data_IF_013245971879
#
_entry.id   IF_013245971879
#
_cell.length_a   1.000
_cell.length_b   1.000
_cell.length_c   1.000
_cell.angle_alpha   90.00
_cell.angle_beta   90.00
_cell.angle_gamma   90.00
#
_symmetry.space_group_name_H-M   'P 1'
#
loop_
_entity.id
_entity.type
_entity.pdbx_description
1 polymer ?
#
# COMPACT_ATOMS: atom_id res chain seq x y z
N UNK A 1 -2.22 -1.19 11.23
CA UNK A 1 -2.43 -1.37 10.00
C UNK A 1 -2.51 -2.46 9.15
N UNK A 2 -3.14 -2.91 8.43
CA UNK A 2 -3.30 -4.30 7.02
C UNK A 2 -2.99 -4.08 6.33
N UNK A 3 -1.89 -4.16 5.63
CA UNK A 3 -1.66 -4.67 3.57
C UNK A 3 -2.37 -6.49 3.46
N UNK A 4 -3.55 -6.29 2.39
CA UNK A 4 -3.49 -7.37 2.00
C UNK A 4 -2.94 -7.13 0.41
N UNK A 5 -1.66 -7.79 0.23
CA UNK A 5 -1.09 -8.16 -1.05
C UNK A 5 -2.25 -8.97 -2.06
N UNK A 6 -1.61 -9.36 -3.18
CA UNK A 6 -2.00 -10.37 -4.34
C UNK A 6 -1.57 -11.62 -3.48
N UNK A 7 -2.44 -12.46 -4.06
CA UNK A 7 -2.54 -14.12 -3.09
C UNK A 7 -1.32 -15.04 -3.62
N UNK A 8 -0.29 -14.74 -4.61
CA UNK A 8 0.97 -15.14 -4.99
C UNK A 8 1.65 -15.01 -3.70
N UNK A 9 1.72 -13.87 -3.27
CA UNK A 9 2.87 -13.20 -1.84
C UNK A 9 2.71 -14.87 -0.92
N UNK A 10 3.45 -14.86 -0.17
CA UNK A 10 3.31 -16.10 0.61
C UNK A 10 2.93 -14.84 1.80
N UNK A 11 2.23 -15.70 2.75
CA UNK A 11 1.37 -14.15 4.05
C UNK A 11 1.05 -12.83 3.13
N UNK A 12 0.38 -13.45 2.40
CA UNK A 12 -0.28 -12.09 1.57
C UNK A 12 -1.23 -11.03 2.51
N UNK A 13 -1.33 -11.14 3.85
CA UNK A 13 -1.85 -10.20 4.67
C UNK A 13 -0.85 -10.23 5.70
N UNK A 14 -0.36 -8.90 5.68
CA UNK A 14 0.63 -8.47 6.74
C UNK A 14 -0.07 -7.38 7.36
N UNK A 15 0.41 -7.59 9.28
CA UNK A 15 -0.26 -6.74 9.87
C UNK A 15 1.05 -5.88 10.61
N UNK A 16 0.86 -4.24 10.45
CA UNK A 16 1.85 -4.03 11.44
C UNK A 16 1.53 -2.57 12.27
N UNK A 17 1.88 -2.95 13.31
CA UNK A 17 1.12 -2.52 14.75
C UNK A 17 1.86 -1.17 14.82
N UNK A 18 2.92 -0.61 14.69
CA UNK A 18 3.94 0.47 14.92
C UNK A 18 4.64 0.60 13.92
N UNK A 19 4.82 2.43 13.83
CA UNK A 19 5.60 2.82 12.49
C UNK A 19 7.08 2.51 12.79
N UNK A 20 7.55 2.32 11.39
CA UNK A 20 6.95 3.13 9.90
C UNK A 20 5.84 1.94 9.79
N UNK A 21 4.44 2.68 8.61
CA UNK A 21 3.60 1.39 8.63
C UNK A 21 4.29 1.23 6.92
N UNK A 22 4.91 0.47 6.70
CA UNK A 22 5.44 -0.12 5.30
C UNK A 22 5.55 -1.32 5.08
N UNK A 23 5.97 -1.78 4.06
CA UNK A 23 5.69 -3.34 3.35
C UNK A 23 7.16 -2.88 2.13
N UNK A 24 7.94 -3.96 2.43
CA UNK A 24 9.05 -4.13 1.59
C UNK A 24 8.71 -5.64 0.85
N UNK A 25 8.81 -5.71 -0.59
CA UNK A 25 8.55 -7.15 -1.24
C UNK A 25 9.09 -6.73 -2.79
N UNK A 26 9.52 -7.86 -3.71
CA UNK A 26 10.01 -7.64 -4.52
C UNK A 26 8.25 -8.52 -5.87
N UNK A 27 8.43 -8.18 -6.78
CA UNK A 27 7.31 -8.26 -7.54
C UNK A 27 7.37 -7.61 -9.34
N UNK A 28 6.99 -8.13 -10.50
CA UNK A 28 6.96 -8.11 -11.48
C UNK A 28 5.65 -7.74 -12.06
N UNK A 29 4.94 -7.89 -11.06
CA UNK A 29 3.27 -7.64 -11.54
C UNK A 29 2.76 -6.38 -10.58
N UNK A 30 1.71 -5.57 -11.22
CA UNK A 30 0.94 -4.18 -10.85
C UNK A 30 -0.24 -4.95 -10.18
N UNK A 31 -0.85 -4.75 -9.37
CA UNK A 31 -2.00 -5.15 -8.90
C UNK A 31 -2.82 -4.15 -7.73
N UNK A 32 -4.00 -4.44 -7.67
CA UNK A 32 -4.33 -3.35 -6.30
C UNK A 32 -4.67 -4.52 -5.33
N UNK A 33 -3.49 -3.69 -3.96
CA UNK A 33 -3.68 -3.73 -2.44
C UNK A 33 -4.95 -3.13 -2.30
N UNK A 34 -5.46 -3.58 -0.70
CA UNK A 34 -6.07 -3.35 0.19
C UNK A 34 -5.25 -3.09 1.53
N UNK A 35 -5.51 -1.61 1.82
CA UNK A 35 -5.31 -1.40 3.03
C UNK A 35 -6.26 -0.81 3.98
N UNK A 36 -5.91 -1.54 5.17
CA UNK A 36 -7.29 -1.53 6.42
C UNK A 36 -6.37 -0.77 7.31
N UNK A 37 -6.80 0.54 7.84
CA UNK A 37 -6.33 1.34 9.34
C UNK A 37 -7.57 0.64 10.35
N UNK A 38 -6.72 0.48 11.49
CA UNK A 38 -7.95 -0.16 12.48
C UNK A 38 -6.97 1.04 13.34
N UNK A 39 -8.18 1.14 14.21
CA UNK A 39 -8.41 2.86 15.70
C UNK A 39 -7.77 2.03 16.38
N UNK A 40 -7.22 2.54 17.62
CA UNK A 40 -7.16 1.83 19.19
C UNK A 40 -8.53 2.39 19.38
N UNK A 41 -9.65 3.13 19.61
CA UNK A 41 -10.50 2.89 19.52
C UNK A 41 -11.30 1.92 18.96
N UNK A 42 -11.77 0.89 19.63
CA UNK A 42 -12.69 -0.26 19.41
C UNK A 42 -13.83 0.27 18.74
N UNK A 43 -14.69 0.95 19.37
CA UNK A 43 -16.16 1.99 18.19
C UNK A 43 -15.80 2.35 17.04
N UNK A 44 -14.86 2.91 16.72
CA UNK A 44 -14.27 3.26 15.87
C UNK A 44 -14.29 2.53 14.57
N UNK A 45 -14.98 2.83 13.13
CA UNK A 45 -14.89 1.47 11.92
C UNK A 45 -13.37 1.73 11.47
N UNK A 46 -13.00 0.79 11.09
CA UNK A 46 -11.54 0.42 10.17
C UNK A 46 -11.67 1.67 8.91
N UNK A 47 -11.35 1.95 8.11
CA UNK A 47 -10.88 2.73 7.08
C UNK A 47 -10.37 1.92 6.34
N UNK A 48 -10.64 1.31 4.93
CA UNK A 48 -10.23 1.00 3.98
C UNK A 48 -10.01 1.73 2.90
N UNK A 49 -9.01 1.17 2.37
CA UNK A 49 -8.28 1.93 0.93
C UNK A 49 -8.33 1.02 0.01
N UNK A 50 -7.95 1.09 -1.02
CA UNK A 50 -7.51 0.62 -2.24
C UNK A 50 -6.75 1.31 -2.92
N UNK A 51 -5.71 0.44 -3.80
CA UNK A 51 -4.12 1.27 -3.57
C UNK A 51 -3.78 0.18 -5.06
N UNK A 52 -3.47 1.05 -6.17
CA UNK A 52 -3.03 0.56 -6.90
C UNK A 52 -0.88 0.54 -6.91
N UNK A 53 -0.41 -0.96 -6.70
CA UNK A 53 0.61 -0.78 -6.69
C UNK A 53 1.62 -0.79 -8.66
N UNK A 54 2.21 0.25 -8.22
CA UNK A 54 2.45 0.76 -10.15
C UNK A 54 4.37 0.04 -10.12
N UNK A 55 4.28 -0.41 -11.00
CA UNK A 55 5.60 -0.89 -11.48
C UNK A 55 6.50 -0.12 -12.82
N UNK A 56 5.24 0.00 -13.60
CA UNK A 56 5.65 0.05 -15.07
C UNK A 56 5.41 1.89 -14.74
N UNK A 57 6.42 2.82 -16.09
CA UNK A 57 5.98 4.25 -16.13
C UNK A 57 6.45 4.12 -17.67
N UNK A 58 5.51 5.69 -18.00
CA UNK A 58 6.22 5.57 -19.56
C UNK A 58 7.18 6.96 -19.50
N UNK A 59 7.24 7.41 -18.26
CA UNK A 59 8.51 8.56 -18.25
C UNK A 59 10.52 7.72 -18.51
N UNK A 60 10.46 8.64 -19.42
CA UNK A 60 12.19 7.78 -19.78
C UNK A 60 13.11 7.86 -18.80
N UNK A 61 12.86 8.89 -17.77
CA UNK A 61 13.89 8.83 -15.95
C UNK A 61 13.69 7.60 -15.53
N UNK A 62 12.53 7.19 -15.49
CA UNK A 62 12.12 5.73 -14.72
C UNK A 62 12.40 5.16 -15.47
N UNK A 63 12.21 4.54 -16.77
CA UNK A 63 12.54 3.49 -17.58
C UNK A 63 13.60 3.23 -18.04
N UNK A 64 14.60 4.60 -17.96
CA UNK A 64 15.96 4.35 -17.66
C UNK A 64 16.98 4.26 -16.78
N UNK A 65 16.16 4.15 -15.09
CA UNK A 65 16.63 3.51 -13.66
C UNK A 65 17.35 4.50 -13.28
N UNK A 66 17.29 5.94 -13.72
CA UNK A 66 17.80 7.23 -13.17
C UNK A 66 16.84 7.84 -12.19
N UNK A 67 16.18 7.26 -11.95
CA UNK A 67 14.92 7.62 -10.85
C UNK A 67 13.61 6.56 -10.62
N UNK A 68 13.63 6.34 -9.04
CA UNK A 68 12.27 5.08 -8.69
C UNK A 68 11.09 5.73 -9.41
N UNK A 69 10.56 5.12 -9.85
CA UNK A 69 9.04 5.44 -9.87
C UNK A 69 8.57 5.46 -8.13
N UNK A 70 7.22 6.42 -8.38
CA UNK A 70 7.06 7.52 -7.44
C UNK A 70 5.63 7.40 -7.34
N UNK A 71 4.41 6.91 -6.61
CA UNK A 71 2.66 6.70 -6.90
C UNK A 71 2.24 7.01 -5.51
N UNK A 72 2.04 7.99 -5.33
CA UNK A 72 1.23 8.26 -3.82
C UNK A 72 -0.06 9.49 -3.96
N UNK A 73 -0.25 9.23 -3.01
CA UNK A 73 -1.76 9.71 -2.89
C UNK A 73 -1.58 10.97 -1.73
N UNK A 74 -2.58 11.54 -1.66
CA UNK A 74 -3.27 12.36 -0.26
C UNK A 74 -4.59 11.49 -0.26
N UNK A 75 -4.89 11.83 1.07
CA UNK A 75 -6.41 11.03 1.76
C UNK A 75 -6.52 11.96 3.30
N UNK A 76 -7.49 12.54 3.42
CA UNK A 76 -8.39 12.87 4.88
C UNK A 76 -9.11 11.72 5.62
N UNK A 77 -8.52 11.25 6.86
CA UNK A 77 -9.02 10.42 7.49
C UNK A 77 -9.96 11.20 8.31
N UNK A 78 -11.61 11.22 8.20
CA UNK A 78 -12.69 12.11 8.71
C UNK A 78 -13.46 11.18 9.45
N UNK A 79 -13.37 11.31 10.99
CA UNK A 79 -14.24 10.40 11.68
C UNK A 79 -15.51 11.54 12.01
N UNK A 80 -16.56 10.87 12.36
CA UNK A 80 -17.72 11.71 13.13
C UNK A 80 -17.91 11.08 14.27
#
# INVERSE_FOLDING_TARGET
IQFRLHETYPNNIRVINQPPFEIEETGWGEFETQIIIFFSDPNEKPVIIYYHLKLFSNDPEVVSGKKPLVNEYYDELVNI
#
